data_IF_790778421353
#
_entry.id   IF_790778421353
#
_cell.length_a   1.000
_cell.length_b   1.000
_cell.length_c   1.000
_cell.angle_alpha   90.00
_cell.angle_beta   90.00
_cell.angle_gamma   90.00
#
_symmetry.space_group_name_H-M   'P 1'
#
loop_
_entity.id
_entity.type
_entity.pdbx_description
1 polymer ?
#
# COMPACT_ATOMS: atom_id res chain seq x y z
N UNK A 1 8.10 -6.74 -17.51
CA UNK A 1 7.28 -6.06 -19.12
C UNK A 1 5.74 -6.53 -18.64
N UNK A 2 4.24 -6.20 -19.18
CA UNK A 2 2.96 -6.30 -19.65
C UNK A 2 2.58 -6.49 -20.75
N UNK A 3 3.01 -6.12 -21.76
CA UNK A 3 2.39 -6.35 -23.16
C UNK A 3 4.14 -5.87 -23.97
N UNK A 4 3.50 -5.99 -25.37
CA UNK A 4 4.27 -5.87 -26.38
C UNK A 4 4.09 -4.37 -27.21
N UNK A 5 3.55 -3.35 -26.36
CA UNK A 5 3.23 -1.54 -26.36
C UNK A 5 4.82 -1.55 -25.33
N UNK A 6 5.19 -2.35 -24.70
CA UNK A 6 6.34 -1.72 -24.05
C UNK A 6 6.15 -1.46 -22.65
N UNK A 7 4.75 -1.83 -21.88
CA UNK A 7 4.68 -1.17 -20.24
C UNK A 7 5.24 -1.84 -19.29
N UNK A 8 5.83 -1.55 -18.48
CA UNK A 8 6.29 -2.12 -17.31
C UNK A 8 5.77 -1.45 -16.35
N UNK A 9 5.69 -2.48 -15.23
CA UNK A 9 5.13 -2.13 -13.90
C UNK A 9 6.39 -2.09 -13.39
N UNK A 10 6.60 -1.67 -12.23
CA UNK A 10 7.35 -1.47 -11.15
C UNK A 10 6.94 -1.22 -9.74
N UNK A 11 7.84 -0.57 -8.45
CA UNK A 11 7.62 -0.14 -7.77
C UNK A 11 7.38 1.81 -8.00
N UNK A 12 6.46 2.21 -7.12
CA UNK A 12 6.55 3.46 -7.21
C UNK A 12 8.37 4.07 -6.67
N UNK A 13 8.65 3.49 -5.26
CA UNK A 13 10.15 3.73 -4.87
C UNK A 13 10.59 4.29 -5.61
N UNK A 14 10.69 3.02 -7.05
CA UNK A 14 11.80 2.62 -8.04
C UNK A 14 11.94 4.09 -8.93
N UNK A 15 11.06 4.69 -9.26
CA UNK A 15 11.21 5.72 -10.13
C UNK A 15 10.88 6.93 -9.78
N UNK A 16 10.22 7.22 -8.63
CA UNK A 16 10.46 8.05 -7.64
C UNK A 16 11.41 9.47 -7.60
N UNK A 17 11.47 10.57 -8.03
CA UNK A 17 12.35 11.52 -7.81
C UNK A 17 13.47 11.79 -9.14
N UNK A 18 12.80 10.92 -10.10
CA UNK A 18 14.01 10.68 -11.12
C UNK A 18 13.05 11.30 -12.82
N UNK A 19 14.07 11.72 -13.38
CA UNK A 19 13.36 12.67 -14.65
C UNK A 19 14.25 11.54 -15.76
N UNK A 20 14.90 10.66 -15.66
CA UNK A 20 15.23 9.49 -16.90
C UNK A 20 15.16 7.98 -16.31
N UNK A 21 14.83 7.29 -17.09
CA UNK A 21 14.45 6.18 -17.07
C UNK A 21 15.17 4.69 -18.19
N UNK A 22 16.41 4.21 -18.23
CA UNK A 22 16.81 3.59 -19.05
C UNK A 22 16.26 2.27 -18.09
N UNK A 23 15.62 1.46 -19.34
CA UNK A 23 15.65 0.05 -19.23
C UNK A 23 17.07 -1.06 -20.24
N UNK A 24 17.40 -1.99 -19.33
CA UNK A 24 18.50 -3.08 -19.90
C UNK A 24 17.91 -4.26 -19.95
N UNK A 25 17.58 -4.75 -21.07
CA UNK A 25 16.77 -6.72 -21.67
C UNK A 25 18.38 -7.37 -21.35
N UNK A 26 17.78 -8.48 -21.47
CA UNK A 26 18.47 -9.62 -20.94
C UNK A 26 19.96 -9.94 -22.13
N UNK A 27 19.56 -9.34 -23.18
CA UNK A 27 20.14 -9.39 -24.29
C UNK A 27 21.35 -8.16 -24.55
N UNK A 28 21.23 -7.38 -23.41
CA UNK A 28 22.26 -6.43 -23.23
C UNK A 28 21.40 -5.03 -24.45
N UNK A 29 20.43 -5.22 -24.79
CA UNK A 29 19.84 -3.54 -25.42
C UNK A 29 19.45 -3.12 -24.37
N UNK A 30 19.75 -1.43 -24.67
CA UNK A 30 19.30 -0.85 -23.92
C UNK A 30 17.93 0.53 -24.52
N UNK A 31 16.92 0.43 -23.52
CA UNK A 31 15.68 1.99 -24.41
C UNK A 31 15.61 2.66 -22.98
N UNK A 32 15.43 3.72 -23.75
CA UNK A 32 14.80 5.15 -23.00
C UNK A 32 13.58 4.21 -22.45
N UNK A 33 12.99 5.00 -21.54
CA UNK A 33 11.46 4.91 -21.32
C UNK A 33 10.83 5.73 -20.65
N UNK A 34 9.64 6.44 -20.87
CA UNK A 34 8.78 7.85 -20.11
C UNK A 34 7.69 6.83 -18.94
N UNK A 35 7.77 8.30 -18.14
CA UNK A 35 6.82 7.41 -16.58
C UNK A 35 5.52 7.78 -17.43
N UNK A 36 4.60 6.45 -16.97
CA UNK A 36 3.26 6.68 -17.53
C UNK A 36 2.06 7.40 -16.26
N UNK A 37 2.70 6.54 -15.42
CA UNK A 37 2.09 7.24 -14.15
C UNK A 37 2.38 6.31 -13.59
N UNK A 38 1.91 6.39 -11.49
CA UNK A 38 2.13 5.88 -10.65
C UNK A 38 0.97 5.81 -10.32
N UNK A 39 0.64 4.66 -8.73
CA UNK A 39 -0.05 4.75 -7.13
C UNK A 39 1.46 4.80 -6.43
N UNK A 40 1.51 6.12 -5.26
CA UNK A 40 2.56 5.98 -3.90
C UNK A 40 1.77 5.46 -3.00
N UNK A 41 0.27 5.37 -3.26
CA UNK A 41 -0.34 4.43 -2.09
C UNK A 41 -0.12 2.91 -2.22
N UNK A 42 0.08 2.64 -2.97
CA UNK A 42 0.45 1.02 -3.22
C UNK A 42 1.82 0.66 -3.52
N UNK A 43 2.55 1.83 -3.66
CA UNK A 43 3.78 1.70 -4.06
C UNK A 43 3.85 1.30 -5.53
N UNK A 44 3.22 1.15 -6.82
CA UNK A 44 2.98 0.71 -7.83
C UNK A 44 3.56 1.81 -8.66
N UNK A 45 4.53 2.01 -10.00
CA UNK A 45 4.37 2.60 -10.98
C UNK A 45 4.45 1.67 -12.36
N UNK A 46 4.51 2.45 -13.50
CA UNK A 46 4.18 2.13 -14.92
C UNK A 46 5.19 2.95 -15.49
N UNK A 47 6.07 2.20 -16.28
CA UNK A 47 7.07 3.03 -17.26
C UNK A 47 6.81 2.11 -18.78
N UNK A 48 6.78 3.11 -19.65
CA UNK A 48 6.78 2.89 -21.62
C UNK A 48 8.47 2.83 -22.01
N UNK A 49 8.52 1.76 -22.28
CA UNK A 49 9.80 1.96 -23.38
C UNK A 49 9.19 2.78 -24.73
N UNK A 50 10.38 3.81 -24.72
CA UNK A 50 10.48 4.31 -25.79
C UNK A 50 10.99 3.79 -27.50
N UNK A 51 10.36 3.82 -28.67
CA UNK A 51 10.67 3.57 -29.61
C UNK A 51 11.44 1.93 -29.82
N UNK A 52 10.50 1.33 -28.89
CA UNK A 52 10.75 -0.46 -28.64
C UNK A 52 9.68 -1.39 -29.79
N UNK A 53 11.18 -1.84 -30.63
CA UNK A 53 10.28 -3.36 -31.69
C UNK A 53 9.53 -3.78 -31.10
N UNK A 54 8.24 -3.73 -31.18
CA UNK A 54 6.89 -4.92 -30.61
C UNK A 54 7.18 -6.36 -30.92
N UNK A 55 7.59 -6.46 -32.12
CA UNK A 55 8.24 -7.96 -32.29
C UNK A 55 9.61 -8.76 -31.09
N UNK A 56 10.08 -7.98 -30.98
CA UNK A 56 11.50 -7.80 -29.78
C UNK A 56 10.69 -8.40 -28.66
N UNK A 57 9.92 -7.65 -27.98
CA UNK A 57 9.56 -7.72 -26.42
C UNK A 57 8.30 -9.33 -26.39
N UNK A 58 8.95 -9.19 -25.07
CA UNK A 58 8.27 -10.81 -24.50
C UNK A 58 7.34 -10.63 -23.38
N UNK A 59 6.08 -10.39 -23.50
CA UNK A 59 5.53 -9.91 -22.09
C UNK A 59 5.94 -11.28 -21.08
N UNK A 60 5.70 -11.13 -19.98
CA UNK A 60 5.82 -11.88 -19.22
C UNK A 60 4.16 -12.57 -18.56
N UNK A 61 4.44 -14.03 -18.38
CA UNK A 61 2.36 -14.31 -18.54
C UNK A 61 1.99 -14.16 -17.14
N UNK A 62 0.87 -13.72 -16.61
CA UNK A 62 0.42 -13.38 -15.63
C UNK A 62 -0.26 -14.22 -15.05
N UNK A 63 0.04 -14.74 -13.72
CA UNK A 63 -0.53 -15.69 -13.07
C UNK A 63 -1.49 -15.14 -12.00
N UNK A 64 -2.55 -15.80 -11.35
CA UNK A 64 -3.75 -15.89 -10.01
C UNK A 64 -3.10 -15.41 -8.64
N UNK A 65 -3.03 -14.80 -8.35
CA UNK A 65 -2.41 -14.85 -7.36
C UNK A 65 -3.81 -15.15 -5.66
N UNK A 66 -4.45 -15.24 -6.17
CA UNK A 66 -6.00 -15.43 -5.73
C UNK A 66 -5.70 -16.97 -5.55
N UNK A 67 -4.98 -17.84 -5.96
CA UNK A 67 -4.65 -19.23 -5.97
C UNK A 67 -3.60 -19.86 -5.13
N UNK A 68 -2.71 -18.44 -5.09
CA UNK A 68 -1.18 -19.58 -4.42
C UNK A 68 -2.08 -19.82 -2.74
N UNK A 69 -0.71 -21.00 -2.88
CA UNK A 69 -0.97 -21.19 -1.21
C UNK A 69 0.10 -21.59 -0.71
N UNK A 70 0.28 -21.15 1.04
CA UNK A 70 1.25 -20.93 1.83
C UNK A 70 2.00 -22.97 1.26
N UNK A 71 3.50 -22.79 0.99
CA UNK A 71 3.91 -23.61 0.79
C UNK A 71 4.72 -23.70 -0.89
N UNK A 72 3.68 -23.24 -1.67
CA UNK A 72 4.19 -23.43 -3.07
C UNK A 72 5.65 -22.27 -3.67
N UNK A 73 6.23 -23.41 -4.15
CA UNK A 73 7.69 -22.42 -4.74
C UNK A 73 7.01 -21.53 -5.45
N UNK A 74 8.33 -20.40 -5.23
CA UNK A 74 8.45 -19.02 -5.69
C UNK A 74 10.14 -18.85 -6.19
N UNK A 75 9.55 -17.93 -7.33
CA UNK A 75 11.66 -17.42 -7.66
C UNK A 75 10.97 -15.87 -7.60
N UNK A 76 12.10 -14.75 -6.88
CA UNK A 76 12.16 -13.42 -7.32
C UNK A 76 13.46 -13.29 -7.96
N UNK A 77 12.73 -12.50 -9.22
CA UNK A 77 13.82 -11.84 -9.84
C UNK A 77 13.63 -10.47 -9.83
N UNK A 78 14.75 -10.29 -9.88
CA UNK A 78 15.41 -8.82 -9.78
C UNK A 78 17.25 -8.38 -10.18
N UNK A 79 17.51 -7.29 -9.99
CA UNK A 79 18.85 -6.73 -11.02
C UNK A 79 19.38 -5.75 -9.84
N UNK A 80 20.06 -6.09 -9.06
CA UNK A 80 20.80 -5.86 -7.49
C UNK A 80 21.81 -4.90 -8.43
N UNK A 81 21.84 -3.61 -7.98
CA UNK A 81 22.75 -2.82 -8.57
C UNK A 81 23.38 -2.84 -9.85
N UNK A 82 22.06 -3.21 -10.38
CA UNK A 82 21.94 -2.06 -12.22
C UNK A 82 22.83 -3.04 -13.52
N UNK A 83 23.70 -4.60 -12.77
CA UNK A 83 24.41 -4.91 -13.48
C UNK A 83 24.29 -6.03 -13.78
N UNK A 84 23.64 -7.04 -12.98
CA UNK A 84 22.94 -8.48 -13.35
C UNK A 84 22.26 -8.87 -13.01
N UNK A 85 21.12 -10.03 -13.67
CA UNK A 85 20.19 -10.80 -13.35
C UNK A 85 20.34 -11.61 -11.97
N UNK A 86 19.74 -11.45 -11.04
CA UNK A 86 19.98 -12.21 -9.78
C UNK A 86 18.64 -12.89 -9.71
N UNK A 87 18.58 -13.81 -9.14
CA UNK A 87 17.09 -14.75 -8.88
C UNK A 87 17.29 -15.29 -7.53
N UNK A 88 16.67 -15.13 -6.81
CA UNK A 88 16.48 -16.21 -5.72
C UNK A 88 14.89 -16.93 -5.34
N UNK A 89 15.25 -18.19 -4.84
CA UNK A 89 14.37 -18.84 -4.67
C UNK A 89 13.87 -19.37 -3.34
N UNK A 90 12.38 -19.50 -2.93
CA UNK A 90 12.06 -19.79 -1.39
C UNK A 90 10.51 -20.65 -1.90
N UNK A 91 9.46 -19.79 -0.95
CA UNK A 91 8.11 -20.50 -0.79
C UNK A 91 7.47 -19.52 -0.29
N UNK A 92 6.08 -19.56 -0.79
CA UNK A 92 4.90 -18.85 -0.45
C UNK A 92 5.06 -19.06 1.34
N UNK A 93 5.53 -18.21 2.15
CA UNK A 93 5.52 -18.06 4.14
C UNK A 93 4.17 -18.42 3.81
N UNK A 94 3.41 -17.21 4.28
CA UNK A 94 2.53 -16.77 4.14
C UNK A 94 1.84 -16.07 3.66
N UNK A 95 0.41 -15.48 3.35
CA UNK A 95 -0.40 -14.55 2.51
C UNK A 95 -1.13 -14.04 3.44
N UNK A 96 -1.72 -12.49 2.74
CA UNK A 96 -2.98 -11.43 3.63
C UNK A 96 -2.04 -10.86 4.50
N UNK A 97 -0.75 -10.45 3.97
CA UNK A 97 0.43 -9.74 5.46
C UNK A 97 0.14 -8.17 5.03
N UNK A 98 -0.05 -7.89 5.90
CA UNK A 98 -0.25 -6.32 5.23
C UNK A 98 0.64 -5.32 6.31
N UNK A 99 0.92 -4.48 5.97
CA UNK A 99 1.78 -3.44 6.67
C UNK A 99 1.06 -1.65 6.27
N UNK A 100 1.35 -0.27 7.27
CA UNK A 100 1.53 0.58 6.92
C UNK A 100 2.58 1.55 7.00
N UNK A 101 3.06 1.52 6.59
CA UNK A 101 4.23 2.57 6.12
C UNK A 101 4.34 4.30 6.31
N UNK A 102 4.40 5.23 7.31
CA UNK A 102 4.44 6.53 6.18
C UNK A 102 5.73 6.69 6.04
N UNK A 103 5.29 7.32 4.78
CA UNK A 103 6.52 8.69 4.34
C UNK A 103 6.52 9.98 4.31
N UNK A 104 7.55 10.41 3.31
CA UNK A 104 7.21 11.74 3.33
C UNK A 104 6.26 12.43 2.26
N UNK A 105 5.66 11.36 1.49
CA UNK A 105 5.00 11.39 0.42
C UNK A 105 3.61 10.90 1.03
N UNK A 106 3.26 10.71 2.13
CA UNK A 106 2.07 10.27 2.62
C UNK A 106 2.37 8.54 3.28
N UNK A 107 1.66 7.57 3.09
CA UNK A 107 1.18 6.92 4.11
C UNK A 107 0.87 5.89 3.10
N UNK A 108 1.90 4.75 2.63
CA UNK A 108 2.00 3.56 1.54
C UNK A 108 1.54 2.44 2.62
N UNK A 109 0.27 1.93 1.66
CA UNK A 109 -0.27 0.61 2.21
C UNK A 109 -0.17 -0.50 1.42
N UNK A 110 0.74 -1.22 2.02
CA UNK A 110 0.79 -2.67 1.79
C UNK A 110 -0.45 -3.77 2.13
N UNK A 111 -1.37 -3.43 1.42
CA UNK A 111 -2.27 -4.48 1.59
C UNK A 111 -1.84 -6.33 1.12
N UNK A 112 -2.36 -7.49 2.18
CA UNK A 112 -2.77 -8.44 1.52
C UNK A 112 -1.36 -9.28 0.65
N UNK A 113 0.16 -8.80 1.52
CA UNK A 113 0.89 -9.09 0.88
C UNK A 113 1.27 -10.63 0.89
N UNK A 114 2.28 -11.17 0.01
CA UNK A 114 2.78 -12.69 -0.05
C UNK A 114 4.11 -12.44 0.88
N UNK A 115 4.07 -13.51 1.24
CA UNK A 115 5.20 -12.86 2.34
C UNK A 115 6.01 -14.58 1.96
N UNK A 116 7.21 -14.40 1.26
CA UNK A 116 8.44 -15.84 1.01
C UNK A 116 9.41 -15.20 1.33
N UNK A 117 10.46 -16.53 1.94
CA UNK A 117 11.77 -16.72 2.40
C UNK A 117 12.54 -16.45 1.35
N UNK A 118 12.35 -16.16 -0.19
CA UNK A 118 13.17 -15.94 -0.98
C UNK A 118 13.84 -14.82 -0.72
N UNK A 119 14.71 -14.80 -1.26
CA UNK A 119 15.88 -13.25 -0.23
C UNK A 119 15.60 -12.54 -1.34
N UNK A 120 14.57 -10.90 -0.63
CA UNK A 120 14.26 -9.56 -1.27
C UNK A 120 15.70 -9.17 -0.74
N UNK A 121 16.13 -8.24 -1.45
CA UNK A 121 17.52 -7.43 -0.90
C UNK A 121 17.59 -6.33 -1.60
N UNK A 122 17.91 -4.88 -1.62
CA UNK A 122 17.35 -3.69 -2.40
C UNK A 122 17.92 -4.29 -3.72
N UNK A 123 17.67 -3.54 -5.16
CA UNK A 123 17.46 -3.99 -6.09
C UNK A 123 16.75 -5.43 -6.49
N UNK A 124 15.81 -5.75 -5.63
CA UNK A 124 14.79 -6.89 -6.29
C UNK A 124 13.90 -6.12 -6.28
N UNK A 125 13.80 -5.24 -5.47
CA UNK A 125 12.28 -4.04 -5.51
C UNK A 125 11.85 -4.04 -6.97
N UNK A 126 10.44 -3.98 -6.96
CA UNK A 126 9.65 -3.72 -9.09
C UNK A 126 9.98 -5.05 -9.50
N UNK A 127 10.49 -5.96 -9.11
CA UNK A 127 11.09 -7.06 -10.24
C UNK A 127 10.13 -7.78 -9.90
N UNK A 128 10.14 -9.36 -10.64
CA UNK A 128 8.69 -9.98 -10.55
C UNK A 128 9.05 -11.13 -9.33
N UNK A 129 7.89 -11.68 -8.45
CA UNK A 129 7.84 -12.95 -7.85
C UNK A 129 7.01 -13.80 -9.07
N UNK A 130 7.68 -14.93 -8.86
CA UNK A 130 7.19 -15.97 -10.19
C UNK A 130 6.78 -17.57 -9.64
N UNK A 131 5.93 -17.62 -10.35
CA UNK A 131 5.84 -19.11 -9.54
C UNK A 131 6.35 -20.41 -10.48
N UNK A 132 5.90 -21.69 -10.26
CA UNK A 132 6.99 -22.58 -11.01
C UNK A 132 6.61 -22.84 -12.69
N UNK A 133 5.37 -22.20 -12.63
CA UNK A 133 5.20 -22.01 -14.17
C UNK A 133 6.07 -20.97 -14.81
N UNK A 134 6.81 -20.03 -14.29
CA UNK A 134 6.89 -18.91 -14.53
C UNK A 134 6.01 -17.55 -14.78
N UNK A 135 4.86 -17.81 -14.35
CA UNK A 135 3.95 -17.00 -14.18
C UNK A 135 4.15 -15.79 -13.16
N UNK A 136 3.74 -14.23 -13.05
CA UNK A 136 3.86 -13.97 -12.57
C UNK A 136 2.70 -13.82 -11.35
N UNK A 137 3.56 -13.77 -10.23
CA UNK A 137 2.18 -13.85 -9.19
C UNK A 137 2.65 -12.58 -8.28
N UNK A 138 3.41 -11.65 -8.14
CA UNK A 138 3.92 -10.90 -7.32
C UNK A 138 4.63 -10.15 -7.98
N UNK A 139 4.90 -8.23 -7.57
CA UNK A 139 5.73 -7.57 -7.54
C UNK A 139 6.61 -7.44 -6.06
N UNK A 140 7.89 -7.87 -6.62
CA UNK A 140 9.23 -7.84 -5.26
C UNK A 140 8.83 -6.31 -4.62
N UNK A 141 8.67 -6.28 -3.31
CA UNK A 141 8.78 -4.43 -3.21
C UNK A 141 9.36 -4.44 -1.21
N UNK A 142 9.15 -5.02 -0.44
CA UNK A 142 10.20 -4.91 1.08
C UNK A 142 10.31 -6.00 1.57
N UNK A 143 11.57 -5.87 2.56
CA UNK A 143 11.95 -6.55 3.45
C UNK A 143 11.56 -6.13 4.87
N UNK A 144 11.08 -7.21 5.93
CA UNK A 144 10.78 -6.72 6.93
C UNK A 144 12.96 -7.39 7.79
N UNK A 145 13.22 -6.03 7.93
CA UNK A 145 14.63 -6.50 8.20
C UNK A 145 14.95 -5.14 9.13
N UNK A 146 15.49 -5.49 10.15
CA UNK A 146 16.65 -4.82 11.06
C UNK A 146 17.95 -4.00 10.53
N UNK A 147 18.62 -4.89 9.88
CA UNK A 147 19.83 -4.69 9.33
C UNK A 147 19.98 -4.22 8.21
N UNK A 148 18.15 -3.89 7.12
CA UNK A 148 18.63 -3.61 5.60
C UNK A 148 18.71 -4.51 4.81
N UNK A 149 19.02 -6.01 5.20
CA UNK A 149 19.29 -6.90 4.31
C UNK A 149 18.17 -8.13 4.46
N UNK A 150 17.82 -8.97 3.90
CA UNK A 150 17.33 -9.92 3.61
C UNK A 150 17.51 -11.01 5.07
N UNK A 151 16.16 -10.92 5.73
CA UNK A 151 16.44 -11.97 7.21
C UNK A 151 15.71 -13.42 6.99
N UNK A 152 14.99 -13.46 5.70
CA UNK A 152 14.52 -14.85 5.76
C UNK A 152 12.72 -14.44 5.43
N UNK A 153 12.34 -13.46 5.03
CA UNK A 153 11.14 -12.70 5.49
C UNK A 153 11.76 -11.40 4.51
N UNK A 154 10.58 -11.72 3.55
CA UNK A 154 10.64 -10.76 2.20
C UNK A 154 8.63 -11.05 1.83
N UNK A 155 8.41 -9.95 1.11
CA UNK A 155 6.96 -9.52 0.64
C UNK A 155 7.12 -8.98 -0.63
N UNK A 156 6.07 -8.95 -1.38
CA UNK A 156 5.51 -9.03 -2.55
C UNK A 156 3.89 -8.42 -2.75
N UNK A 157 3.93 -7.72 -3.36
CA UNK A 157 2.36 -7.41 -3.70
C UNK A 157 1.66 -8.22 -4.48
N UNK A 158 0.77 -8.57 -4.64
CA UNK A 158 -0.07 -10.00 -5.58
C UNK A 158 -0.39 -9.17 -6.60
N UNK A 159 -0.26 -9.79 -7.73
CA UNK A 159 -0.23 -9.42 -8.96
C UNK A 159 -1.79 -9.23 -9.49
N UNK A 160 -2.85 -9.44 -8.73
CA UNK A 160 -4.03 -9.07 -9.30
C UNK A 160 -4.38 -7.71 -8.68
N UNK A 161 -4.16 -7.45 -7.72
CA UNK A 161 -4.15 -6.14 -7.52
C UNK A 161 -3.20 -5.34 -8.25
N UNK A 162 -1.77 -5.54 -8.76
CA UNK A 162 -1.07 -4.39 -9.09
C UNK A 162 -1.19 -4.47 -10.36
N UNK A 163 -1.66 -5.37 -11.30
CA UNK A 163 -2.26 -5.38 -12.21
C UNK A 163 -3.68 -4.68 -12.55
N UNK A 164 -4.32 -4.39 -11.80
CA UNK A 164 -5.81 -3.42 -11.33
C UNK A 164 -5.35 -2.15 -11.76
N UNK A 165 -4.14 -1.68 -10.72
CA UNK A 165 -3.61 -0.22 -10.62
C UNK A 165 -2.74 -0.30 -11.90
N UNK A 166 -1.77 -1.22 -12.61
CA UNK A 166 -1.49 -0.93 -13.86
C UNK A 166 -2.43 -0.37 -14.59
N UNK A 167 -3.35 -1.32 -15.19
CA UNK A 167 -4.50 -1.04 -16.23
C UNK A 167 -4.92 0.41 -15.66
N UNK A 168 -5.36 0.36 -14.49
CA UNK A 168 -5.94 1.97 -14.69
C UNK A 168 -5.10 3.23 -15.07
N UNK A 169 -3.70 3.03 -14.44
CA UNK A 169 -2.36 3.89 -15.06
C UNK A 169 -2.41 4.26 -16.76
N UNK A 170 -2.01 2.92 -17.17
CA UNK A 170 -1.97 2.80 -18.50
C UNK A 170 -3.01 3.09 -19.66
N UNK A 171 -4.20 3.27 -18.68
CA UNK A 171 -5.70 3.78 -19.69
C UNK A 171 -5.42 5.57 -19.39
N UNK A 172 -4.48 5.87 -18.69
CA UNK A 172 -4.54 7.41 -18.45
C UNK A 172 -5.18 8.02 -17.88
N UNK A 173 -5.56 7.22 -16.26
CA UNK A 173 -6.41 7.08 -15.02
C UNK A 173 -5.72 7.24 -13.58
N UNK A 174 -6.39 8.13 -13.10
CA UNK A 174 -5.78 8.26 -11.54
C UNK A 174 -6.03 6.91 -10.75
N UNK A 175 -5.74 6.09 -10.58
CA UNK A 175 -5.89 4.61 -9.52
C UNK A 175 -6.89 4.90 -8.39
N UNK A 176 -7.97 4.30 -8.48
CA UNK A 176 -8.75 4.30 -7.18
C UNK A 176 -8.77 3.40 -6.23
N UNK A 177 -9.05 3.39 -4.86
CA UNK A 177 -9.00 2.77 -3.90
C UNK A 177 -10.52 2.57 -4.03
N UNK A 178 -10.78 1.50 -2.86
CA UNK A 178 -12.33 1.27 -1.60
C UNK A 178 -12.02 2.58 -1.03
N UNK A 179 -13.40 3.37 -0.58
CA UNK A 179 -12.77 4.03 0.57
C UNK A 179 -14.84 4.57 1.14
N UNK A 180 -14.54 4.33 2.77
CA UNK A 180 -15.26 3.99 3.52
C UNK A 180 -15.82 5.45 4.24
N UNK A 181 -15.03 6.47 3.82
CA UNK A 181 -15.70 7.67 4.09
C UNK A 181 -15.70 8.02 5.88
N UNK A 182 -14.82 7.81 6.20
CA UNK A 182 -14.65 7.76 8.13
C UNK A 182 -12.73 8.23 8.12
N UNK A 183 -12.65 9.12 8.86
CA UNK A 183 -11.12 9.63 9.58
C UNK A 183 -11.28 8.42 10.67
N UNK A 184 -10.56 7.43 10.75
CA UNK A 184 -10.11 6.43 12.04
C UNK A 184 -8.29 6.41 12.87
N UNK A 185 -8.97 6.21 14.00
CA UNK A 185 -7.99 5.70 14.92
C UNK A 185 -8.12 4.23 15.44
N UNK A 186 -6.79 3.80 15.62
CA UNK A 186 -6.62 2.82 16.12
C UNK A 186 -6.83 2.33 17.91
N UNK A 187 -7.61 1.44 18.22
CA UNK A 187 -8.03 1.43 19.60
C UNK A 187 -6.76 0.73 20.30
N UNK A 188 -6.38 0.74 20.88
CA UNK A 188 -5.84 0.34 22.41
C UNK A 188 -6.23 0.01 23.67
N UNK A 189 -5.65 -1.17 24.70
CA UNK A 189 -5.94 -1.12 26.04
C UNK A 189 -5.77 0.19 26.62
N UNK A 190 -4.93 1.09 26.25
CA UNK A 190 -4.98 2.04 27.05
C UNK A 190 -5.83 3.21 26.67
N UNK A 191 -6.01 3.68 25.63
CA UNK A 191 -6.97 4.58 25.28
C UNK A 191 -8.41 3.88 24.93
N UNK A 192 -8.61 2.55 24.93
CA UNK A 192 -9.82 2.70 25.78
C UNK A 192 -11.01 2.58 26.64
N UNK A 193 -10.08 2.08 27.42
CA UNK A 193 -10.06 2.53 29.31
C UNK A 193 -10.16 3.75 29.38
N UNK A 194 -9.45 4.89 28.45
CA UNK A 194 -9.58 6.67 29.04
C UNK A 194 -10.69 7.08 28.43
N UNK A 195 -11.01 6.49 27.14
CA UNK A 195 -12.45 7.23 26.34
C UNK A 195 -13.52 5.79 26.67
N UNK A 196 -13.33 4.68 27.63
CA UNK A 196 -14.46 4.20 28.01
C UNK A 196 -15.16 3.04 27.16
N UNK A 197 -14.30 2.72 26.12
CA UNK A 197 -15.02 1.88 24.97
C UNK A 197 -15.16 0.46 25.62
N UNK A 198 -15.86 0.01 24.87
CA UNK A 198 -16.39 -1.02 24.79
C UNK A 198 -15.59 -2.50 24.78
N UNK A 199 -14.51 -2.09 23.72
CA UNK A 199 -13.47 -2.84 23.17
C UNK A 199 -11.96 -2.66 23.35
N UNK A 200 -11.51 -3.43 23.32
CA UNK A 200 -9.72 -2.85 23.72
C UNK A 200 -8.93 -3.00 22.43
N UNK A 201 -9.67 -3.42 21.41
CA UNK A 201 -9.30 -3.33 20.04
C UNK A 201 -9.91 -2.70 18.51
N UNK A 202 -9.77 -2.57 17.02
CA UNK A 202 -10.39 -2.10 16.41
C UNK A 202 -10.15 -0.70 15.89
N UNK A 203 -11.04 -0.45 14.75
CA UNK A 203 -10.83 0.92 14.00
C UNK A 203 -12.42 1.60 15.10
N UNK A 204 -11.24 2.84 15.63
CA UNK A 204 -12.33 3.93 16.02
C UNK A 204 -12.65 4.80 14.86
N UNK A 205 -14.29 5.13 14.61
CA UNK A 205 -14.50 6.14 14.09
C UNK A 205 -14.95 7.82 14.61
N UNK A 206 -13.75 8.16 14.35
CA UNK A 206 -13.31 9.78 15.07
C UNK A 206 -13.80 10.98 13.87
N UNK A 207 -14.38 10.86 13.01
CA UNK A 207 -15.39 11.70 12.29
C UNK A 207 -15.77 10.18 10.80
N UNK A 208 -17.29 10.88 10.35
CA UNK A 208 -17.90 10.37 9.29
C UNK A 208 -17.96 11.95 8.40
N UNK A 209 -17.72 11.18 6.56
CA UNK A 209 -17.82 12.00 5.75
C UNK A 209 -19.07 12.59 5.70
N UNK A 210 -19.85 13.54 5.73
CA UNK A 210 -21.29 13.92 4.95
C UNK A 210 -21.62 13.69 3.86
N UNK A 211 -22.93 12.49 3.45
CA UNK A 211 -23.28 12.05 2.49
C UNK A 211 -21.93 10.79 1.91
N UNK A 212 -20.99 10.76 2.90
CA UNK A 212 -19.85 9.71 2.25
C UNK A 212 -20.38 7.82 2.82
N UNK A 213 -20.13 6.77 1.84
CA UNK A 213 -20.26 5.80 2.36
C UNK A 213 -21.05 5.51 3.94
N UNK A 214 -20.00 5.62 5.07
CA UNK A 214 -20.35 5.59 6.27
C UNK A 214 -21.26 6.22 6.70
N UNK A 215 -21.83 7.38 6.17
CA UNK A 215 -22.67 8.31 6.78
C UNK A 215 -23.81 7.55 5.97
N UNK A 216 -24.18 7.31 4.72
CA UNK A 216 -25.35 6.18 4.13
C UNK A 216 -25.63 5.40 4.78
N UNK A 217 -24.56 4.18 5.58
CA UNK A 217 -24.91 3.14 6.07
C UNK A 217 -24.74 3.20 7.74
N UNK A 218 -24.93 4.94 8.12
CA UNK A 218 -25.38 4.58 9.47
C UNK A 218 -24.16 4.67 10.40
N UNK A 219 -22.97 4.40 9.95
CA UNK A 219 -21.87 4.90 11.00
C UNK A 219 -21.29 6.26 11.21
N UNK A 220 -21.43 6.23 12.47
CA UNK A 220 -21.06 7.86 13.58
C UNK A 220 -19.79 7.51 14.36
N UNK A 221 -19.74 8.83 14.23
CA UNK A 221 -18.53 8.95 15.40
C UNK A 221 -18.33 8.63 16.98
N UNK A 222 -17.69 7.74 17.37
CA UNK A 222 -17.52 7.37 18.37
C UNK A 222 -18.18 5.32 18.12
N UNK A 223 -18.28 5.04 17.38
CA UNK A 223 -18.50 3.98 16.63
C UNK A 223 -16.76 3.38 16.46
N UNK A 224 -16.70 1.95 17.38
CA UNK A 224 -15.65 0.87 17.31
C UNK A 224 -15.55 -0.34 16.20
N UNK A 225 -15.03 0.00 14.76
CA UNK A 225 -15.10 -1.29 13.80
C UNK A 225 -14.46 -2.32 13.94
N UNK A 226 -15.27 -3.59 14.52
CA UNK A 226 -14.41 -4.67 14.43
C UNK A 226 -14.26 -5.81 13.52
N UNK A 227 -14.95 -5.78 12.27
CA UNK A 227 -15.08 -6.50 11.47
C UNK A 227 -15.27 -6.03 10.55
N UNK A 228 -15.22 -6.47 9.02
CA UNK A 228 -14.97 -6.24 7.52
C UNK A 228 -15.33 -7.84 7.02
N UNK A 229 -16.93 -8.20 7.17
CA UNK A 229 -17.17 -9.21 6.44
C UNK A 229 -16.91 -10.35 7.01
N UNK A 230 -15.94 -11.20 7.31
CA UNK A 230 -15.61 -12.03 8.21
C UNK A 230 -13.68 -11.71 8.86
N UNK A 231 -13.32 -10.23 7.75
CA UNK A 231 -12.15 -10.17 8.80
C UNK A 231 -12.08 -9.48 10.19
N UNK A 232 -11.29 -10.25 11.00
CA UNK A 232 -11.36 -9.48 11.97
C UNK A 232 -11.02 -8.02 12.26
N UNK A 233 -10.94 -6.76 12.44
CA UNK A 233 -10.19 -5.56 12.32
C UNK A 233 -9.57 -5.14 13.77
N UNK A 234 -8.46 -5.15 14.04
CA UNK A 234 -7.79 -4.85 15.55
C UNK A 234 -7.11 -3.54 15.08
N UNK A 235 -6.89 -2.61 14.49
CA UNK A 235 -6.78 -1.38 13.75
C UNK A 235 -7.23 -0.27 12.56
N UNK A 236 -7.31 0.68 12.69
CA UNK A 236 -7.56 1.50 11.53
C UNK A 236 -6.94 1.00 10.61
N UNK A 237 -5.50 0.69 10.66
CA UNK A 237 -4.55 0.04 9.36
C UNK A 237 -5.51 -0.75 8.57
N UNK A 238 -5.61 -2.02 9.78
CA UNK A 238 -5.90 -2.94 9.45
C UNK A 238 -7.64 -2.85 8.37
N UNK A 239 -8.00 -1.79 8.86
CA UNK A 239 -9.55 -1.44 8.56
C UNK A 239 -9.41 -0.93 7.24
N UNK A 240 -8.48 0.30 6.50
CA UNK A 240 -8.06 0.36 5.42
C UNK A 240 -7.04 -0.88 4.26
N UNK A 241 -6.58 -2.17 5.35
CA UNK A 241 -5.74 -3.11 4.61
C UNK A 241 -7.13 -4.39 3.82
N UNK A 242 -8.11 -4.11 5.09
CA UNK A 242 -9.18 -5.09 4.56
C UNK A 242 -9.81 -4.42 3.75
N UNK A 243 -10.37 -3.41 3.59
CA UNK A 243 -11.22 -2.31 2.68
C UNK A 243 -10.59 -2.76 1.08
N UNK A 244 -8.86 -2.85 1.13
CA UNK A 244 -8.18 -2.69 -0.06
C UNK A 244 -8.51 -3.90 -0.88
N UNK A 245 -8.99 -5.04 0.07
CA UNK A 245 -8.94 -6.33 -0.90
C UNK A 245 -10.34 -6.40 -1.27
N UNK A 246 -11.54 -5.16 -1.26
CA UNK A 246 -12.85 -5.08 -2.06
C UNK A 246 -12.84 -4.50 -3.41
N UNK A 247 -13.63 -4.10 -3.84
CA UNK A 247 -14.33 -2.95 -5.37
C UNK A 247 -14.45 -1.82 -4.70
N UNK A 248 -14.32 -0.87 -5.70
CA UNK A 248 -15.54 0.11 -5.41
C UNK A 248 -16.94 -0.11 -5.74
N UNK A 249 -17.63 0.28 -5.03
CA UNK A 249 -19.06 0.02 -5.53
C UNK A 249 -19.67 -1.62 -4.81
N UNK A 250 -18.43 -1.90 -4.12
CA UNK A 250 -19.12 -3.26 -3.82
C UNK A 250 -20.04 -2.78 -2.27
N UNK A 251 -20.90 -3.99 -1.93
CA UNK A 251 -21.24 -3.62 -0.59
C UNK A 251 -21.08 -5.28 0.38
N UNK A 252 -20.50 -4.27 1.39
CA UNK A 252 -19.60 -5.06 2.33
C UNK A 252 -20.67 -5.17 4.32
N UNK A 253 -20.28 -6.18 4.74
CA UNK A 253 -20.80 -6.08 5.86
C UNK A 253 -19.85 -6.04 6.45
N UNK A 254 -20.32 -4.34 7.56
CA UNK A 254 -19.47 -4.12 8.92
C UNK A 254 -19.96 -4.54 10.28
N UNK A 255 -19.24 -5.14 11.00
CA UNK A 255 -19.61 -5.13 12.50
C UNK A 255 -18.96 -4.44 13.12
N UNK A 256 -19.71 -3.23 13.79
CA UNK A 256 -19.40 -1.87 15.01
C UNK A 256 -19.71 -2.55 16.30
N UNK A 257 -19.12 -1.78 17.06
CA UNK A 257 -19.47 -1.60 18.47
C UNK A 257 -20.03 0.25 18.83
N UNK A 258 -20.92 0.28 19.56
CA UNK A 258 -21.81 1.55 19.53
C UNK A 258 -22.43 1.51 20.98
N UNK A 259 -21.29 2.27 21.37
CA UNK A 259 -20.77 1.90 23.33
C UNK A 259 -20.81 0.62 23.69
N UNK A 260 -22.03 -0.23 24.02
CA UNK A 260 -22.03 -1.13 24.37
C UNK A 260 -22.39 -2.47 23.42
N UNK A 261 -23.12 -1.78 22.43
CA UNK A 261 -24.07 -2.28 21.39
C UNK A 261 -23.85 -2.96 20.13
N UNK A 262 -23.34 -4.29 19.79
CA UNK A 262 -22.66 -4.98 18.59
C UNK A 262 -23.84 -4.59 17.86
N UNK A 263 -23.35 -3.53 16.68
CA UNK A 263 -24.23 -3.62 15.41
C UNK A 263 -23.80 -3.90 14.07
N UNK A 264 -24.22 -4.37 13.00
CA UNK A 264 -24.38 -5.16 12.13
C UNK A 264 -24.81 -3.83 10.56
N UNK A 265 -24.01 -3.51 9.51
CA UNK A 265 -24.47 -2.03 8.89
C UNK A 265 -24.17 -2.54 7.62
N UNK A 266 -24.64 -2.58 6.37
CA UNK A 266 -24.44 -2.84 4.81
C UNK A 266 -23.66 -1.60 4.28
N UNK A 267 -22.49 -1.40 4.23
CA UNK A 267 -21.85 -0.16 3.20
C UNK A 267 -21.52 -0.44 1.74
N UNK A 268 -22.13 -0.13 1.16
CA UNK A 268 -21.85 0.32 -0.24
C UNK A 268 -20.13 0.86 -0.46
N UNK A 269 -19.01 0.34 -0.81
CA UNK A 269 -18.18 1.64 -0.65
C UNK A 269 -17.93 2.06 -2.15
N UNK A 270 -17.22 3.40 -1.40
CA UNK A 270 -17.07 4.39 -2.67
C UNK A 270 -15.46 3.98 -3.12
N UNK A 271 -15.46 5.51 -3.76
CA UNK A 271 -14.08 5.62 -4.12
C UNK A 271 -13.19 6.50 -3.59
N UNK A 272 -12.18 6.88 -3.65
CA UNK A 272 -11.40 7.80 -2.62
C UNK A 272 -10.77 8.87 -3.79
N UNK A 273 -11.19 8.54 -5.16
CA UNK A 273 -10.80 9.77 -6.07
C UNK A 273 -11.37 11.02 -5.48
N UNK A 274 -12.19 11.68 -4.86
CA UNK A 274 -12.66 12.86 -4.31
C UNK A 274 -11.21 13.72 -3.34
N UNK A 275 -11.16 12.11 -2.72
CA UNK A 275 -10.11 12.95 -1.48
C UNK A 275 -9.03 13.09 -2.33
N UNK A 276 -8.16 12.54 -3.60
CA UNK A 276 -7.16 12.44 -4.34
C UNK A 276 -7.06 13.90 -5.00
N UNK A 277 -8.51 14.38 -5.31
CA UNK A 277 -7.97 15.59 -5.75
C UNK A 277 -8.38 16.77 -5.41
N UNK A 278 -8.60 16.34 -4.06
CA UNK A 278 -8.64 17.80 -2.53
C UNK A 278 -7.50 17.66 -2.19
N UNK A 279 -6.10 16.37 -1.95
CA UNK A 279 -5.45 16.36 -1.90
C UNK A 279 -4.00 17.23 -3.31
N UNK A 280 -4.32 17.06 -4.44
CA UNK A 280 -4.06 17.80 -5.72
C UNK A 280 -4.21 19.40 -5.60
N UNK A 281 -5.04 19.42 -5.49
CA UNK A 281 -5.29 20.99 -5.03
C UNK A 281 -4.44 21.51 -3.85
N UNK A 282 -4.79 21.29 -2.68
CA UNK A 282 -4.45 21.84 -1.70
C UNK A 282 -2.26 21.71 -2.19
N UNK A 283 -1.83 20.69 -2.36
CA UNK A 283 -0.39 20.57 -3.23
C UNK A 283 -0.06 21.80 -4.23
N UNK A 284 -1.00 22.13 -4.73
CA UNK A 284 -0.78 23.19 -6.33
C UNK A 284 -0.78 24.73 -5.37
N UNK A 285 -1.73 24.16 -4.42
CA UNK A 285 -1.91 25.99 -3.77
C UNK A 285 -1.33 26.45 -2.48
N UNK A 286 -0.69 25.12 -2.42
CA UNK A 286 0.80 25.04 -1.23
C UNK A 286 1.81 26.15 -1.80
N UNK A 287 2.20 25.77 -2.98
CA UNK A 287 3.68 26.41 -3.69
C UNK A 287 3.21 27.89 -3.92
N UNK A 288 1.57 28.32 -4.26
CA UNK A 288 1.66 29.89 -4.21
C UNK A 288 1.32 30.66 -3.05
N UNK A 289 1.04 30.42 -1.64
CA UNK A 289 0.81 31.83 -0.83
C UNK A 289 1.74 30.93 0.32
N UNK A 290 2.33 31.12 0.92
CA UNK A 290 2.52 31.62 2.62
C UNK A 290 2.25 29.91 3.59
N UNK A 291 4.44 29.50 3.50
CA UNK A 291 3.85 28.49 4.61
C UNK A 291 3.45 28.59 5.62
N UNK A 292 3.05 28.42 6.54
CA UNK A 292 2.76 28.38 8.04
C UNK A 292 4.39 28.74 8.60
N UNK A 293 4.69 30.29 9.09
CA UNK A 293 5.83 30.23 9.32
C UNK A 293 6.05 29.39 10.28
N UNK A 294 7.74 29.23 10.16
CA UNK A 294 8.32 28.29 10.92
C UNK A 294 8.44 28.38 12.20
N UNK A 295 8.13 29.04 12.97
CA UNK A 295 7.82 29.25 14.28
C UNK A 295 6.65 28.39 14.72
N UNK A 296 5.86 28.58 14.73
CA UNK A 296 4.18 27.58 14.77
C UNK A 296 4.60 26.33 14.63
N UNK A 297 5.45 26.12 13.65
CA UNK A 297 5.32 24.14 13.30
C UNK A 297 6.28 23.47 14.68
N UNK A 298 7.21 24.71 14.77
CA UNK A 298 8.67 24.26 15.80
C UNK A 298 8.01 24.45 17.37
N UNK A 299 6.97 25.18 17.38
CA UNK A 299 6.17 25.54 19.16
C UNK A 299 5.38 24.31 19.18
N UNK A 300 4.62 23.48 18.00
CA UNK A 300 3.69 22.37 17.86
C UNK A 300 4.55 21.14 18.35
N UNK A 301 5.53 20.96 17.42
CA UNK A 301 6.57 20.27 17.63
C UNK A 301 7.43 20.12 19.17
N UNK A 302 7.37 21.31 19.74
CA UNK A 302 8.18 21.40 21.01
C UNK A 302 7.48 20.95 22.22
N UNK A 303 6.05 21.45 21.83
CA UNK A 303 5.00 21.07 22.84
C UNK A 303 4.98 19.32 22.81
N UNK A 304 5.04 18.56 21.74
CA UNK A 304 4.78 17.20 21.76
C UNK A 304 6.21 16.60 22.16
N UNK A 305 7.03 16.82 21.59
CA UNK A 305 8.56 16.44 21.93
C UNK A 305 8.62 16.95 23.76
N UNK A 306 8.09 18.39 24.24
CA UNK A 306 8.24 18.52 25.71
C UNK A 306 7.57 17.44 27.12
N UNK A 307 6.52 16.91 26.30
CA UNK A 307 5.80 15.64 26.38
C UNK A 307 6.07 14.55 27.22
N UNK A 308 7.28 14.13 26.53
CA UNK A 308 8.01 13.18 26.50
C UNK A 308 9.42 13.50 27.36
N UNK A 309 9.97 14.36 28.13
CA UNK A 309 10.74 14.73 28.69
C UNK A 309 11.33 14.71 30.02
N UNK A 310 10.12 14.17 30.80
CA UNK A 310 9.74 14.17 31.94
C UNK A 310 9.51 13.07 32.72
N UNK A 311 10.29 12.02 32.92
CA UNK A 311 10.44 10.49 33.52
C UNK A 311 11.39 9.41 33.11
N UNK A 312 12.91 10.02 33.63
CA UNK A 312 13.73 9.36 34.21
C UNK A 312 15.04 10.09 34.75
N UNK A 313 15.24 10.57 35.84
CA UNK A 313 16.28 11.10 36.62
C UNK A 313 16.14 10.19 38.16
N UNK A 314 17.24 9.90 38.49
CA UNK A 314 17.49 9.03 39.30
C UNK A 314 16.99 7.63 40.18
N UNK A 315 18.50 7.23 40.54
CA UNK A 315 18.13 5.95 41.20
C UNK A 315 19.29 4.64 40.88
N UNK A 316 20.10 5.05 41.36
CA UNK A 316 21.46 4.04 41.61
C UNK A 316 22.00 3.16 40.12
#
# INVERSE_FOLDING_TARGET
MLDTEGHILTNNHVVDGYDQYVVTMDDGTTYEAEFVGNDASSDLAVIKLKDADASKLTPIEIGDSSKLNVGEWVMAIGSPFGNEQSVSTGIVSALYRSTAMSSTSGNTIYANMIQTDAAINPGNSGGALVNDNGELVGINSLIESYSGSSSGVGFAIPVNYAKNIADQIIDGKTPVHPYLGATLSSVNALNARTNKLSTDSGAYVASVVEDGPAAKAGIQEGDVITKLGDDEITSADGLIIALRSHEVGEKVEITLMRGKEEKKVTVELGSDEELQSQQQDDSVGAAGKGGIPDGQLRQYLEELLGQQGQGYGQGF
#
